data_IF_775205421556
#
_entry.id   IF_775205421556
#
_cell.length_a   1.000
_cell.length_b   1.000
_cell.length_c   1.000
_cell.angle_alpha   90.00
_cell.angle_beta   90.00
_cell.angle_gamma   90.00
#
_symmetry.space_group_name_H-M   'P 1'
#
loop_
_entity.id
_entity.type
_entity.pdbx_description
1 polymer ?
#
# COMPACT_ATOMS: atom_id res chain seq x y z
N UNK A 1 -1.56 -19.81 -24.45
CA UNK A 1 -0.42 -19.47 -23.56
C UNK A 1 -0.92 -18.30 -23.77
N UNK A 2 -0.96 -18.02 -22.29
CA UNK A 2 -1.44 -16.79 -21.37
C UNK A 2 0.35 -16.05 -21.54
N UNK A 3 0.35 -15.12 -22.33
CA UNK A 3 1.50 -13.83 -22.83
C UNK A 3 1.68 -13.52 -21.25
N UNK A 4 2.79 -13.96 -20.98
CA UNK A 4 3.73 -13.03 -19.71
C UNK A 4 4.29 -11.99 -20.65
N UNK A 5 4.28 -10.71 -19.64
CA UNK A 5 5.00 -9.68 -19.88
C UNK A 5 6.14 -9.67 -19.90
N UNK A 6 7.44 -9.18 -20.87
CA UNK A 6 8.95 -9.10 -21.01
C UNK A 6 9.26 -8.06 -19.83
N UNK A 7 10.30 -7.91 -19.57
CA UNK A 7 10.98 -7.72 -18.46
C UNK A 7 10.81 -5.61 -18.80
N UNK A 8 11.06 -5.63 -19.73
CA UNK A 8 11.20 -4.21 -20.21
C UNK A 8 9.40 -3.15 -19.93
N UNK A 9 8.45 -4.25 -20.68
CA UNK A 9 7.07 -4.23 -20.34
C UNK A 9 7.02 -3.95 -18.46
N UNK A 10 7.02 -4.88 -17.64
CA UNK A 10 6.92 -4.48 -16.31
C UNK A 10 7.35 -2.83 -15.95
N UNK A 11 8.89 -2.82 -16.24
CA UNK A 11 9.63 -2.02 -16.05
C UNK A 11 8.62 -0.05 -16.52
N UNK A 12 8.35 -0.76 -17.50
CA UNK A 12 7.61 0.24 -17.97
C UNK A 12 6.39 0.80 -17.51
N UNK A 13 5.34 0.13 -17.60
CA UNK A 13 4.43 -0.02 -16.57
C UNK A 13 4.53 0.12 -15.15
N UNK A 14 5.05 0.12 -14.19
CA UNK A 14 6.00 0.48 -13.19
C UNK A 14 5.83 1.61 -13.12
N UNK A 15 6.71 2.47 -14.66
CA UNK A 15 7.26 4.01 -14.15
C UNK A 15 5.67 4.18 -14.34
N UNK A 16 4.78 4.17 -15.29
CA UNK A 16 3.41 4.56 -15.36
C UNK A 16 2.98 4.60 -13.71
N UNK A 17 2.80 3.42 -13.33
CA UNK A 17 2.25 3.27 -12.18
C UNK A 17 2.58 4.34 -11.05
N UNK A 18 4.30 4.55 -11.04
CA UNK A 18 4.43 5.65 -10.02
C UNK A 18 4.38 6.94 -10.01
N UNK A 19 4.12 7.51 -11.78
CA UNK A 19 3.76 8.63 -12.62
C UNK A 19 2.36 9.51 -11.81
N UNK A 20 0.90 7.81 -11.76
CA UNK A 20 0.49 8.30 -11.78
C UNK A 20 -0.31 8.08 -9.75
N UNK A 21 0.65 7.65 -9.69
CA UNK A 21 0.62 7.50 -7.57
C UNK A 21 1.15 8.99 -7.42
N UNK A 22 1.93 9.40 -7.95
CA UNK A 22 2.52 11.01 -7.83
C UNK A 22 2.16 12.03 -8.00
N UNK A 23 0.89 11.71 -9.41
CA UNK A 23 0.07 13.08 -9.59
C UNK A 23 -0.81 12.95 -8.67
N UNK A 24 -1.79 11.28 -8.70
CA UNK A 24 -2.24 11.68 -7.80
C UNK A 24 -2.68 11.70 -5.92
N UNK A 25 -1.16 12.13 -5.60
CA UNK A 25 -0.66 12.28 -4.32
C UNK A 25 -0.67 13.73 -4.69
N UNK A 26 -0.30 14.62 -5.52
CA UNK A 26 0.00 16.39 -5.38
C UNK A 26 -1.69 16.22 -5.70
N UNK A 27 -2.51 15.86 -6.20
CA UNK A 27 -4.36 16.52 -6.72
C UNK A 27 -4.94 16.28 -5.53
N UNK A 28 -4.14 15.08 -4.35
CA UNK A 28 -5.14 14.78 -3.03
C UNK A 28 -4.64 15.66 -2.06
N UNK A 29 -3.36 16.07 -2.49
CA UNK A 29 -3.11 17.36 -1.17
C UNK A 29 -3.71 18.49 -1.81
N UNK A 30 -3.98 19.49 -3.00
CA UNK A 30 -4.92 20.37 -3.11
C UNK A 30 -6.33 20.44 -2.90
N UNK A 31 -6.84 18.96 -2.84
CA UNK A 31 -8.21 18.13 -3.26
C UNK A 31 -8.73 18.60 -1.81
N UNK A 32 -10.08 19.90 -1.08
CA UNK A 32 -11.12 19.65 -0.45
C UNK A 32 -11.61 18.00 -0.12
N UNK A 33 -11.59 17.27 -0.93
CA UNK A 33 -12.56 15.93 -0.71
C UNK A 33 -11.55 14.56 -1.17
N UNK A 34 -12.24 13.80 -0.80
CA UNK A 34 -10.82 12.45 -1.14
C UNK A 34 -11.17 12.21 -2.35
N UNK A 35 -9.83 11.82 -3.21
CA UNK A 35 -10.17 12.00 -4.69
C UNK A 35 -9.62 10.17 -4.80
N UNK A 36 -10.23 9.34 -5.72
CA UNK A 36 -9.97 7.93 -5.60
C UNK A 36 -9.24 7.48 -6.33
N UNK A 37 -8.27 6.60 -5.69
CA UNK A 37 -7.06 6.27 -6.11
C UNK A 37 -6.73 5.49 -7.77
N UNK A 38 -6.10 6.06 -8.52
CA UNK A 38 -5.80 5.59 -9.62
C UNK A 38 -5.61 3.58 -9.62
N UNK A 39 -6.16 2.96 -10.62
CA UNK A 39 -6.11 1.61 -10.51
C UNK A 39 -4.61 1.65 -11.40
N UNK A 40 -3.71 0.35 -10.77
CA UNK A 40 -2.31 0.00 -11.03
C UNK A 40 -2.93 -0.58 -12.37
N UNK A 41 -1.89 -0.33 -13.25
CA UNK A 41 -1.87 -1.22 -14.69
C UNK A 41 -2.10 -2.69 -14.95
N UNK A 42 -3.01 -3.36 -15.41
CA UNK A 42 -3.51 -4.48 -15.37
C UNK A 42 -2.25 -5.86 -16.06
N UNK A 43 -1.12 -6.31 -14.50
CA UNK A 43 0.17 -7.12 -14.94
C UNK A 43 -0.42 -8.72 -15.31
N UNK A 44 0.09 -9.28 -16.03
CA UNK A 44 -0.57 -10.75 -16.19
C UNK A 44 -0.03 -11.58 -15.23
N UNK A 45 -0.70 -12.62 -14.36
CA UNK A 45 -0.33 -13.41 -13.40
C UNK A 45 -1.00 -12.45 -12.16
N UNK A 46 -1.17 -11.12 -11.88
CA UNK A 46 -1.69 -10.57 -10.91
C UNK A 46 -3.20 -10.60 -11.09
N UNK A 47 -3.57 -12.17 -10.08
CA UNK A 47 -4.75 -12.30 -9.55
C UNK A 47 -4.68 -11.13 -8.97
N UNK A 48 -5.75 -10.67 -8.98
CA UNK A 48 -6.17 -9.38 -7.81
C UNK A 48 -5.83 -9.64 -6.71
N UNK A 49 -4.91 -9.09 -6.24
CA UNK A 49 -5.00 -9.27 -4.11
C UNK A 49 -6.16 -8.58 -3.95
N UNK A 50 -6.81 -9.55 -3.41
CA UNK A 50 -8.00 -9.51 -2.30
C UNK A 50 -7.41 -8.13 -1.05
N UNK A 51 -7.89 -6.86 -1.07
CA UNK A 51 -7.48 -5.83 -0.30
C UNK A 51 -7.14 -6.51 0.84
N UNK A 52 -5.82 -6.03 1.50
CA UNK A 52 -5.44 -6.22 2.70
C UNK A 52 -6.47 -6.04 3.60
N UNK A 53 -6.76 -6.87 4.01
CA UNK A 53 -7.91 -7.40 4.79
C UNK A 53 -7.13 -6.66 6.76
N UNK A 54 -7.75 -5.46 7.04
CA UNK A 54 -7.16 -5.15 8.49
C UNK A 54 -7.15 -6.17 9.34
N UNK A 55 -7.04 -7.46 9.32
CA UNK A 55 -6.73 -8.58 10.45
C UNK A 55 -5.88 -7.63 11.22
N UNK A 56 -6.55 -7.39 12.35
CA UNK A 56 -5.18 -6.76 13.57
C UNK A 56 -4.41 -7.75 13.80
N UNK A 57 -3.17 -7.96 13.65
CA UNK A 57 -2.16 -9.05 14.21
C UNK A 57 -2.14 -9.02 15.54
N UNK A 58 -3.33 -10.04 15.46
CA UNK A 58 -3.10 -10.40 17.06
C UNK A 58 -1.40 -10.70 17.52
N UNK A 59 -0.69 -9.79 17.90
CA UNK A 59 0.51 -10.36 18.42
C UNK A 59 0.03 -10.38 19.83
N UNK A 60 -0.42 -10.99 20.78
CA UNK A 60 -0.59 -11.15 21.93
C UNK A 60 -0.13 -13.00 22.55
N UNK A 61 -0.07 -13.22 21.35
CA UNK A 61 0.46 -14.42 21.64
C UNK A 61 1.97 -14.74 20.99
N UNK A 62 2.55 -13.83 20.56
CA UNK A 62 3.96 -13.91 19.86
C UNK A 62 5.11 -14.55 20.87
N UNK A 63 6.40 -15.19 20.73
CA UNK A 63 7.15 -15.30 21.46
C UNK A 63 7.76 -14.19 21.89
N UNK A 64 8.42 -13.49 20.69
CA UNK A 64 8.83 -12.15 21.26
C UNK A 64 7.96 -10.70 21.19
N UNK A 65 6.59 -11.11 21.49
CA UNK A 65 5.84 -9.61 22.06
C UNK A 65 6.15 -9.15 23.56
N UNK A 66 7.23 -8.42 23.35
CA UNK A 66 7.50 -7.98 24.82
C UNK A 66 6.37 -6.73 25.02
N UNK A 67 5.97 -6.44 26.15
CA UNK A 67 5.11 -5.25 26.92
C UNK A 67 5.79 -4.19 26.24
N UNK A 68 4.74 -2.91 25.81
CA UNK A 68 5.49 -1.41 25.88
C UNK A 68 5.96 -0.96 27.34
N UNK A 69 7.37 -0.86 27.58
CA UNK A 69 8.06 -0.30 28.63
C UNK A 69 7.00 1.08 29.22
N UNK A 70 7.00 1.06 30.22
CA UNK A 70 6.03 2.22 30.69
C UNK A 70 6.21 4.18 30.68
N UNK A 71 7.49 3.86 30.07
CA UNK A 71 7.90 5.15 29.84
C UNK A 71 7.46 5.22 28.52
N UNK A 72 6.65 4.56 27.86
CA UNK A 72 6.10 4.68 26.44
C UNK A 72 4.84 4.71 26.09
N UNK A 73 4.18 3.88 27.80
CA UNK A 73 2.55 4.17 28.13
C UNK A 73 1.83 5.57 27.24
N UNK A 74 2.56 6.80 28.00
CA UNK A 74 1.61 7.58 28.11
C UNK A 74 2.49 8.68 26.98
N UNK A 75 2.24 8.51 26.09
CA UNK A 75 1.96 9.77 25.06
C UNK A 75 1.97 11.26 25.55
N UNK A 76 2.44 12.27 26.03
CA UNK A 76 1.80 13.51 26.22
C UNK A 76 0.53 14.11 24.94
N UNK A 77 0.03 14.23 25.76
CA UNK A 77 -1.39 14.45 24.34
C UNK A 77 -0.77 16.26 24.36
N UNK A 78 -1.01 15.73 22.55
CA UNK A 78 -0.50 17.07 22.20
C UNK A 78 -1.85 17.46 21.26
#
# INVERSE_FOLDING_TARGET
MHRQWDTRTHLLASIVDAVQANTWTAIQLAARRAVPLPDPLPRPGDRPAAAPSRRTLDLSRHPDARPLPAKYRTAPDN
#
